data_IF_693576153671
#
_entry.id   IF_693576153671
#
_cell.length_a   1.000
_cell.length_b   1.000
_cell.length_c   1.000
_cell.angle_alpha   90.00
_cell.angle_beta   90.00
_cell.angle_gamma   90.00
#
_symmetry.space_group_name_H-M   'P 1'
#
loop_
_entity.id
_entity.type
_entity.pdbx_description
1 polymer ?
#
# COMPACT_ATOMS: atom_id res chain seq x y z
N UNK A 1 -6.15 2.00 5.85
CA UNK A 1 -4.54 2.18 6.07
C UNK A 1 -4.17 3.73 6.42
N UNK A 2 -3.04 3.81 7.38
CA UNK A 2 -2.60 5.12 7.65
C UNK A 2 -2.57 6.19 6.93
N UNK A 3 -2.97 7.45 7.08
CA UNK A 3 -2.72 8.41 5.49
C UNK A 3 -1.42 8.79 4.83
N UNK A 4 -0.63 8.04 5.74
CA UNK A 4 1.20 7.76 5.22
C UNK A 4 1.40 6.87 4.19
N UNK A 5 1.07 5.69 4.09
CA UNK A 5 0.94 4.60 3.86
C UNK A 5 -0.32 4.92 2.60
N UNK A 6 -1.39 5.26 2.76
CA UNK A 6 -2.60 5.42 1.70
C UNK A 6 -1.59 6.42 0.20
N UNK A 7 -1.38 7.34 0.82
CA UNK A 7 -0.55 8.53 -0.34
C UNK A 7 0.44 8.19 -0.77
N UNK A 8 1.69 7.28 -0.49
CA UNK A 8 2.44 6.87 -0.48
C UNK A 8 2.18 5.84 -1.67
N UNK A 9 1.38 4.79 -1.80
CA UNK A 9 1.20 4.07 -2.65
C UNK A 9 0.28 4.49 -3.70
N UNK A 10 -0.55 5.62 -3.17
CA UNK A 10 -1.65 6.33 -4.53
C UNK A 10 -0.65 7.13 -5.34
N UNK A 11 0.63 7.45 -5.25
CA UNK A 11 1.49 8.43 -5.36
C UNK A 11 1.94 6.91 -6.90
N UNK A 12 2.35 5.94 -6.16
CA UNK A 12 3.15 5.02 -7.50
C UNK A 12 2.12 4.16 -8.46
N UNK A 13 0.74 3.92 -7.72
CA UNK A 13 -0.10 3.82 -8.72
C UNK A 13 -0.30 4.08 -9.57
N UNK A 14 -1.09 5.78 -9.39
CA UNK A 14 -0.95 7.11 -10.90
C UNK A 14 0.32 7.00 -11.50
N UNK A 15 1.62 7.31 -10.75
CA UNK A 15 3.06 7.09 -11.54
C UNK A 15 2.76 6.02 -12.89
N UNK A 16 2.34 4.74 -12.23
CA UNK A 16 2.16 3.77 -12.70
C UNK A 16 1.07 3.49 -13.82
N UNK A 17 0.05 4.12 -14.30
CA UNK A 17 -1.04 4.67 -15.11
C UNK A 17 -0.37 5.35 -15.95
N UNK A 18 0.27 6.57 -15.37
CA UNK A 18 1.07 7.67 -16.59
C UNK A 18 2.09 6.91 -17.33
N UNK A 19 2.66 5.56 -16.85
CA UNK A 19 3.54 5.22 -17.87
C UNK A 19 2.64 4.12 -18.95
N UNK A 20 1.86 3.54 -17.79
CA UNK A 20 1.07 2.70 -19.05
C UNK A 20 0.16 3.27 -20.11
N UNK A 21 -0.12 4.56 -19.97
CA UNK A 21 -0.83 5.41 -20.96
C UNK A 21 -0.32 5.77 -22.05
N UNK A 22 1.35 6.23 -21.71
CA UNK A 22 2.18 6.36 -22.46
C UNK A 22 1.96 7.61 -23.54
N UNK A 23 1.71 8.77 -23.00
CA UNK A 23 1.72 9.78 -23.29
C UNK A 23 2.16 10.98 -22.76
N UNK A 24 2.44 11.10 -21.27
CA UNK A 24 3.13 12.55 -20.87
C UNK A 24 3.92 11.28 -19.64
N UNK A 25 5.01 12.12 -19.20
CA UNK A 25 6.41 11.22 -19.19
C UNK A 25 6.63 9.74 -19.92
N UNK A 26 6.77 10.05 -21.04
CA UNK A 26 6.97 8.58 -21.80
C UNK A 26 8.32 8.35 -21.02
N UNK A 27 9.62 8.34 -21.08
CA UNK A 27 10.57 8.10 -20.19
C UNK A 27 10.82 7.37 -18.85
N UNK A 28 9.11 7.04 -18.52
CA UNK A 28 8.79 5.94 -17.24
C UNK A 28 9.05 4.49 -17.65
N UNK A 29 9.94 4.44 -16.06
CA UNK A 29 10.11 2.89 -16.49
C UNK A 29 9.50 2.16 -15.08
N UNK A 30 9.49 0.67 -14.92
CA UNK A 30 8.62 0.08 -13.95
C UNK A 30 8.94 0.43 -12.53
N UNK A 31 10.05 0.19 -12.05
CA UNK A 31 10.87 0.56 -10.96
C UNK A 31 10.28 2.05 -10.15
N UNK A 32 10.02 2.17 -9.14
CA UNK A 32 9.66 3.22 -8.64
C UNK A 32 9.77 2.93 -6.74
N UNK A 33 9.91 4.19 -6.28
CA UNK A 33 9.56 4.36 -4.63
C UNK A 33 9.16 5.58 -4.32
N UNK A 34 8.11 5.38 -3.37
CA UNK A 34 7.48 6.58 -2.91
C UNK A 34 7.98 6.48 -1.31
N UNK A 35 8.16 7.52 -0.46
CA UNK A 35 7.92 8.00 0.47
C UNK A 35 7.36 9.05 0.96
N UNK A 36 6.51 9.36 2.15
CA UNK A 36 5.90 10.23 2.36
C UNK A 36 5.69 10.62 3.80
N UNK A 37 5.98 11.80 4.28
CA UNK A 37 6.51 11.96 5.73
C UNK A 37 5.03 13.16 5.99
N UNK A 38 4.50 13.06 7.50
CA UNK A 38 3.47 13.89 7.63
C UNK A 38 3.91 14.49 8.88
N UNK A 39 3.55 15.66 9.19
CA UNK A 39 3.85 16.24 10.64
C UNK A 39 2.26 15.52 11.43
N UNK A 40 2.38 15.55 12.36
CA UNK A 40 1.46 14.93 13.81
C UNK A 40 1.43 16.00 14.94
N UNK A 41 0.30 16.52 15.81
CA UNK A 41 0.36 17.59 16.95
C UNK A 41 1.04 15.90 17.91
N UNK A 42 1.02 17.02 19.17
CA UNK A 42 0.97 16.20 20.46
C UNK A 42 -0.01 14.96 20.62
N UNK A 43 -1.19 15.51 19.97
CA UNK A 43 -2.47 13.99 20.20
C UNK A 43 -2.23 13.13 19.16
N UNK A 44 -1.47 12.79 18.50
CA UNK A 44 -1.63 11.82 17.17
C UNK A 44 -2.21 11.95 15.84
N UNK A 45 -2.85 13.20 16.30
CA UNK A 45 -3.40 13.56 14.70
C UNK A 45 -2.57 13.90 13.85
N UNK A 46 -3.07 13.76 12.51
CA UNK A 46 -2.14 14.13 11.07
C UNK A 46 -2.49 15.92 10.83
N UNK A 47 -1.47 16.51 10.68
CA UNK A 47 -1.79 17.95 10.29
C UNK A 47 -1.35 18.32 8.77
N UNK A 48 -0.40 17.48 8.41
CA UNK A 48 -0.06 18.02 7.24
C UNK A 48 1.12 17.07 6.66
N UNK A 49 1.29 17.24 5.30
CA UNK A 49 2.38 16.93 4.46
C UNK A 49 3.39 17.30 4.85
N UNK A 50 4.68 17.01 5.24
CA UNK A 50 5.91 17.89 5.30
C UNK A 50 7.04 17.54 4.02
N UNK A 51 6.86 16.12 3.41
CA UNK A 51 8.31 15.76 2.93
C UNK A 51 7.35 14.73 2.07
N UNK A 52 7.37 14.95 0.29
CA UNK A 52 7.32 13.59 -0.49
C UNK A 52 8.21 13.68 -1.24
N UNK A 53 8.88 11.96 -1.28
CA UNK A 53 10.53 11.58 -2.11
C UNK A 53 9.79 10.92 -3.61
N UNK A 54 10.32 10.81 -3.78
CA UNK A 54 9.89 9.69 -5.25
C UNK A 54 10.80 9.88 -5.89
N UNK A 55 11.62 7.99 -6.40
CA UNK A 55 12.38 7.66 -7.21
C UNK A 55 12.13 7.02 -8.17
N UNK A 56 11.80 7.42 -9.43
CA UNK A 56 11.53 6.33 -10.28
C UNK A 56 12.70 6.31 -11.43
N UNK A 57 12.31 4.93 -12.35
CA UNK A 57 13.17 4.30 -12.92
C UNK A 57 12.99 5.19 -14.18
N UNK A 58 13.55 5.41 -15.24
CA UNK A 58 13.44 6.48 -16.06
C UNK A 58 14.72 6.21 -17.48
N UNK A 59 14.12 6.22 -18.81
CA UNK A 59 15.01 6.17 -19.70
C UNK A 59 16.46 7.08 -19.80
N UNK A 60 17.66 7.57 -19.99
CA UNK A 60 18.60 8.01 -20.65
C UNK A 60 18.20 8.86 -22.08
N UNK A 61 17.37 9.54 -21.55
CA UNK A 61 16.48 10.03 -22.61
C UNK A 61 16.78 11.94 -22.96
N UNK A 62 17.82 12.21 -22.50
CA UNK A 62 18.91 13.19 -22.31
C UNK A 62 20.51 12.73 -22.62
N UNK A 63 21.25 12.88 -24.10
CA UNK A 63 22.16 12.20 -24.54
C UNK A 63 23.21 13.73 -24.05
N UNK A 64 24.51 13.39 -23.80
CA UNK A 64 25.25 14.81 -23.36
C UNK A 64 26.30 15.49 -24.71
N UNK A 65 26.56 16.38 -24.70
CA UNK A 65 27.02 16.68 -26.00
C UNK A 65 28.32 16.04 -27.25
N UNK A 66 29.00 15.44 -25.65
CA UNK A 66 30.15 15.29 -26.19
C UNK A 66 30.23 13.40 -25.30
N UNK A 67 31.25 12.98 -25.22
CA UNK A 67 32.01 11.96 -24.19
C UNK A 67 32.39 12.65 -22.81
N UNK A 68 32.57 13.80 -22.28
CA UNK A 68 33.07 14.44 -21.38
C UNK A 68 32.13 14.25 -20.22
N UNK A 69 33.11 14.54 -19.14
CA UNK A 69 32.22 14.18 -17.74
C UNK A 69 31.40 15.25 -17.66
N UNK A 70 31.99 16.69 -17.86
CA UNK A 70 30.58 17.96 -17.99
C UNK A 70 29.72 17.65 -18.61
N UNK A 71 30.04 17.64 -20.07
CA UNK A 71 28.40 17.23 -20.61
C UNK A 71 27.77 16.18 -20.05
N UNK A 72 28.44 14.79 -20.03
CA UNK A 72 27.11 13.98 -19.04
C UNK A 72 26.83 14.42 -18.01
N UNK A 73 27.45 15.06 -16.84
CA UNK A 73 26.53 15.87 -16.03
C UNK A 73 25.75 16.76 -16.39
N UNK A 74 26.23 17.45 -17.36
CA UNK A 74 24.89 18.92 -17.70
C UNK A 74 23.51 17.89 -18.27
N UNK A 75 24.10 16.64 -18.86
CA UNK A 75 22.65 15.91 -19.33
C UNK A 75 22.12 15.33 -18.35
N UNK A 76 22.28 14.63 -17.28
CA UNK A 76 21.85 14.40 -16.04
C UNK A 76 21.76 15.03 -15.42
N UNK A 77 21.53 16.23 -15.06
CA UNK A 77 20.94 17.53 -14.00
C UNK A 77 19.88 18.18 -15.14
N UNK A 78 19.91 17.86 -16.63
CA UNK A 78 18.68 18.63 -17.39
C UNK A 78 17.35 17.82 -17.09
N UNK A 79 18.35 16.74 -17.34
CA UNK A 79 17.00 15.14 -17.06
C UNK A 79 16.24 15.23 -15.81
N UNK A 80 17.27 15.33 -14.77
CA UNK A 80 16.94 15.47 -13.50
C UNK A 80 15.38 16.48 -13.36
N UNK A 81 16.00 17.26 -13.69
CA UNK A 81 14.86 18.48 -13.58
C UNK A 81 13.89 18.57 -14.19
N UNK A 82 13.65 18.23 -15.69
CA UNK A 82 12.55 17.72 -16.08
C UNK A 82 11.61 16.90 -15.49
N UNK A 83 12.13 15.57 -14.55
CA UNK A 83 11.35 14.85 -14.28
C UNK A 83 10.91 14.80 -13.10
N UNK A 84 11.88 15.73 -12.18
CA UNK A 84 11.11 16.63 -11.19
C UNK A 84 10.12 17.60 -11.45
N UNK A 85 9.67 18.76 -12.25
CA UNK A 85 8.76 19.37 -12.91
C UNK A 85 8.23 18.57 -13.03
N UNK A 86 8.02 17.04 -14.01
CA UNK A 86 7.05 16.34 -14.17
C UNK A 86 6.13 15.75 -12.99
N UNK A 87 7.27 15.19 -11.93
CA UNK A 87 6.52 14.92 -10.68
C UNK A 87 5.69 15.62 -9.96
N UNK A 88 6.00 16.75 -10.33
CA UNK A 88 5.38 18.23 -9.29
C UNK A 88 4.16 18.40 -10.36
N UNK A 89 3.98 18.68 -11.36
CA UNK A 89 3.13 19.66 -12.33
C UNK A 89 1.70 18.64 -12.85
N UNK A 90 2.64 17.12 -13.13
CA UNK A 90 1.58 16.56 -13.89
C UNK A 90 1.16 15.22 -12.68
N UNK A 91 1.80 14.26 -12.25
CA UNK A 91 2.01 12.93 -10.85
C UNK A 91 1.47 13.96 -10.12
N UNK A 92 1.76 14.65 -9.31
CA UNK A 92 1.18 15.28 -8.24
C UNK A 92 -0.55 15.69 -8.35
N UNK A 93 -0.70 16.82 -9.07
CA UNK A 93 -2.31 16.96 -9.55
C UNK A 93 -3.20 15.59 -9.74
N UNK A 94 -2.43 14.94 -10.44
CA UNK A 94 -3.29 13.58 -10.62
C UNK A 94 -3.62 12.52 -9.46
N UNK A 95 -2.55 12.58 -8.86
CA UNK A 95 -2.18 11.81 -7.40
C UNK A 95 -3.53 12.58 -6.41
N UNK A 96 -3.50 13.98 -6.69
CA UNK A 96 -4.49 14.46 -5.54
C UNK A 96 -5.75 14.36 -5.61
N UNK A 97 -6.18 14.76 -7.09
CA UNK A 97 -7.63 14.47 -7.74
C UNK A 97 -8.42 12.68 -7.75
N UNK A 98 -7.18 12.12 -7.47
CA UNK A 98 -7.76 10.52 -7.44
C UNK A 98 -7.76 10.67 -5.77
N UNK A 99 -7.66 11.22 -4.89
CA UNK A 99 -7.97 10.97 -2.99
C UNK A 99 -9.33 11.39 -3.32
N UNK A 100 -10.26 10.42 -2.46
CA UNK A 100 -11.10 10.52 -2.17
C UNK A 100 -11.81 10.82 -0.42
N UNK A 101 -10.62 10.99 0.25
CA UNK A 101 -11.09 11.04 1.53
C UNK A 101 -10.57 12.72 1.77
N UNK A 102 -11.76 13.31 2.22
CA UNK A 102 -10.97 14.93 2.41
C UNK A 102 -10.69 15.09 3.34
N UNK A 103 -10.49 14.06 4.52
CA UNK A 103 -8.77 14.29 5.98
C UNK A 103 -7.45 13.68 5.30
N UNK A 104 -7.57 13.44 4.06
CA UNK A 104 -6.34 13.21 3.84
C UNK A 104 -5.81 14.52 2.89
N UNK A 105 -7.01 14.68 2.02
CA UNK A 105 -6.83 15.70 1.08
C UNK A 105 -6.12 17.12 1.81
N UNK A 106 -7.03 17.52 2.72
CA UNK A 106 -6.39 18.65 3.73
C UNK A 106 -5.24 18.27 4.18
N UNK A 107 -4.25 17.46 4.33
CA UNK A 107 -3.07 17.10 4.78
C UNK A 107 -2.00 17.40 3.25
N UNK A 108 -2.28 17.77 2.07
CA UNK A 108 -1.66 18.30 1.02
C UNK A 108 -1.60 20.04 0.56
N UNK A 109 -0.59 20.37 1.10
CA UNK A 109 -0.42 21.55 1.25
C UNK A 109 1.25 22.46 0.24
N UNK A 110 0.61 23.81 0.38
CA UNK A 110 2.21 24.36 -0.55
C UNK A 110 3.05 24.41 -0.30
N UNK A 111 3.28 23.89 0.81
CA UNK A 111 4.48 24.12 1.60
C UNK A 111 5.51 22.74 1.81
N UNK A 112 5.24 21.60 1.14
CA UNK A 112 5.58 19.83 0.48
C UNK A 112 6.76 20.38 -0.04
N UNK A 113 7.27 19.85 0.36
CA UNK A 113 8.93 19.38 0.34
C UNK A 113 9.10 18.07 -0.61
N UNK A 114 9.50 18.71 -2.39
CA UNK A 114 9.73 17.40 -3.03
C UNK A 114 11.20 17.08 -3.53
N UNK A 115 11.30 15.58 -3.13
CA UNK A 115 13.05 15.44 -3.40
C UNK A 115 12.78 14.22 -5.00
N UNK A 116 13.14 14.73 -5.36
CA UNK A 116 12.86 13.52 -6.78
C UNK A 116 14.02 12.76 -6.75
N UNK A 117 13.97 11.66 -6.96
CA UNK A 117 15.54 10.72 -7.27
C UNK A 117 16.69 11.93 -7.02
N UNK A 118 16.46 11.68 -5.73
CA UNK A 118 17.64 12.72 -5.18
C UNK A 118 19.03 11.72 -4.75
N UNK A 119 19.34 10.57 -5.25
CA UNK A 119 20.54 10.27 -5.01
C UNK A 119 21.14 10.15 -6.59
N UNK A 120 20.40 10.53 -7.85
CA UNK A 120 21.11 11.33 -9.39
C UNK A 120 19.64 10.22 -10.02
N UNK A 121 20.19 9.98 -11.69
CA UNK A 121 19.79 9.28 -12.32
C UNK A 121 19.50 7.80 -12.07
N UNK A 122 18.33 7.24 -12.43
CA UNK A 122 18.00 5.94 -11.80
C UNK A 122 17.33 5.51 -13.37
N UNK A 123 17.89 4.84 -14.37
CA UNK A 123 18.17 4.19 -15.88
C UNK A 123 18.48 2.71 -15.36
N UNK A 124 19.17 1.95 -14.42
CA UNK A 124 18.81 0.49 -13.90
C UNK A 124 17.96 0.68 -13.19
N UNK A 125 17.23 -0.64 -13.23
CA UNK A 125 15.67 -0.73 -12.29
C UNK A 125 15.87 -2.27 -12.40
N UNK A 126 14.80 -3.04 -11.40
CA UNK A 126 14.32 -4.32 -11.15
C UNK A 126 15.31 -5.46 -10.70
N UNK A 127 15.39 -6.28 -11.58
CA UNK A 127 16.53 -7.31 -11.27
C UNK A 127 18.18 -7.13 -11.68
N UNK A 128 17.75 -6.41 -12.72
CA UNK A 128 19.45 -6.20 -13.14
C UNK A 128 19.89 -4.62 -12.00
N UNK A 129 19.05 -4.04 -11.15
CA UNK A 129 19.78 -2.85 -10.39
C UNK A 129 19.45 -3.84 -8.90
N UNK A 130 19.01 -4.38 -8.25
CA UNK A 130 19.01 -4.83 -7.40
C UNK A 130 17.30 -6.14 -7.44
N UNK A 131 17.99 -7.09 -6.23
CA UNK A 131 17.17 -8.48 -6.39
C UNK A 131 16.75 -8.49 -4.99
N UNK A 132 15.54 -8.74 -5.05
CA UNK A 132 14.08 -8.94 -3.60
C UNK A 132 13.70 -10.73 -3.53
N UNK A 133 13.94 -10.34 -2.49
CA UNK A 133 13.23 -11.77 -1.52
C UNK A 133 12.11 -11.70 -1.16
N UNK A 134 11.02 -12.63 -0.98
CA UNK A 134 9.25 -12.78 -0.20
C UNK A 134 9.88 -12.83 1.60
N UNK A 135 9.05 -11.57 1.89
CA UNK A 135 9.31 -11.43 2.95
C UNK A 135 9.95 -9.86 3.53
N UNK A 136 11.11 -9.63 2.73
CA UNK A 136 11.74 -8.16 2.76
C UNK A 136 11.50 -7.03 2.53
N UNK A 137 9.32 -7.01 2.88
CA UNK A 137 9.55 -5.91 2.13
C UNK A 137 7.82 -5.70 3.06
N UNK A 138 7.66 -6.81 4.70
CA UNK A 138 7.04 -7.06 5.30
C UNK A 138 6.22 -5.66 5.92
N UNK A 139 6.61 -4.89 5.89
CA UNK A 139 6.45 -3.29 6.86
C UNK A 139 5.95 -2.30 5.80
N UNK A 140 5.94 -2.64 4.30
CA UNK A 140 5.31 -1.86 3.45
C UNK A 140 4.26 -2.46 2.86
N UNK A 141 3.88 -4.24 2.88
CA UNK A 141 2.79 -4.79 3.26
C UNK A 141 1.74 -4.73 4.07
N UNK A 142 1.91 -4.12 5.50
CA UNK A 142 1.14 -4.07 6.20
C UNK A 142 1.21 -2.49 6.64
N UNK A 143 1.57 -1.67 8.16
CA UNK A 143 1.38 -0.35 7.96
C UNK A 143 2.10 0.67 8.18
N UNK A 144 3.61 0.50 7.42
CA UNK A 144 4.63 1.72 7.09
C UNK A 144 4.89 2.00 8.52
N UNK A 145 5.11 0.91 9.50
CA UNK A 145 5.87 1.01 10.91
C UNK A 145 4.87 2.08 11.47
N UNK A 146 3.74 2.05 11.50
CA UNK A 146 2.88 2.52 12.15
C UNK A 146 2.15 2.01 13.57
N UNK A 147 1.90 0.58 13.38
CA UNK A 147 1.86 -0.28 14.12
C UNK A 147 3.09 -1.45 13.76
N UNK A 148 2.94 -2.25 15.39
CA UNK A 148 3.92 -3.09 15.38
C UNK A 148 3.69 -4.66 14.48
N UNK A 149 4.93 -5.26 14.12
CA UNK A 149 4.56 -6.31 13.31
C UNK A 149 5.61 -7.58 13.67
N UNK A 150 4.81 -8.59 13.66
CA UNK A 150 5.38 -9.99 14.58
C UNK A 150 6.68 -10.33 13.83
N UNK A 151 7.04 -9.96 12.67
CA UNK A 151 8.27 -10.45 11.57
C UNK A 151 7.76 -11.04 10.64
N UNK A 152 6.20 -11.82 10.69
CA UNK A 152 6.04 -12.96 9.65
C UNK A 152 5.36 -11.96 8.10
N UNK A 153 6.05 -13.18 7.14
CA UNK A 153 5.93 -12.49 5.66
C UNK A 153 4.70 -12.79 5.59
N UNK A 154 3.69 -12.20 4.29
CA UNK A 154 2.21 -12.25 4.13
C UNK A 154 2.43 -13.19 2.84
N UNK A 155 3.30 -12.69 2.07
CA UNK A 155 3.15 -13.07 0.57
C UNK A 155 4.05 -15.03 0.30
N UNK A 156 4.02 -15.56 -0.23
CA UNK A 156 4.68 -16.87 -0.50
C UNK A 156 3.39 -18.49 0.58
N UNK A 157 2.59 -17.83 1.52
CA UNK A 157 2.43 -18.69 2.54
C UNK A 157 0.91 -19.05 2.08
N UNK A 158 0.58 -19.90 2.24
CA UNK A 158 -0.92 -20.97 2.39
C UNK A 158 -1.79 -20.48 3.40
N UNK A 159 -3.17 -20.59 3.27
CA UNK A 159 -4.11 -19.70 4.49
C UNK A 159 -3.73 -20.49 5.52
N UNK A 160 -3.51 -22.01 5.58
CA UNK A 160 -3.18 -22.09 7.30
C UNK A 160 -1.87 -21.57 7.89
N UNK A 161 -1.11 -20.69 7.28
CA UNK A 161 -0.33 -20.09 7.78
C UNK A 161 -0.95 -18.87 8.65
N UNK A 162 -0.56 -19.29 10.51
CA UNK A 162 -1.25 -18.10 10.90
C UNK A 162 -0.35 -16.99 10.60
N UNK A 163 0.68 -16.42 10.49
CA UNK A 163 1.30 -15.20 10.41
C UNK A 163 0.51 -14.25 9.05
N UNK A 164 -0.10 -14.64 8.20
CA UNK A 164 -0.91 -13.97 7.48
C UNK A 164 -2.48 -14.39 7.73
N UNK A 165 -3.28 -15.58 7.85
CA UNK A 165 -4.69 -15.63 8.30
C UNK A 165 -4.92 -15.00 9.58
N UNK A 166 -3.94 -15.05 10.44
CA UNK A 166 -4.16 -14.32 11.95
C UNK A 166 -4.23 -12.51 11.59
N UNK A 167 -3.14 -12.50 10.91
CA UNK A 167 -3.09 -11.02 10.73
C UNK A 167 -4.36 -10.48 10.07
N UNK A 168 -5.16 -11.07 8.76
CA UNK A 168 -6.17 -10.80 8.29
C UNK A 168 -7.48 -10.70 8.91
N UNK A 169 -7.36 -11.79 9.45
CA UNK A 169 -8.44 -11.85 10.96
C UNK A 169 -8.27 -10.62 11.74
N UNK A 170 -6.93 -10.48 12.43
CA UNK A 170 -7.13 -8.92 13.25
C UNK A 170 -7.51 -8.00 12.66
N UNK A 171 -7.15 -7.69 11.33
CA UNK A 171 -7.49 -6.28 10.76
C UNK A 171 -9.02 -6.57 10.73
N UNK A 172 -9.70 -7.81 9.97
CA UNK A 172 -10.97 -7.67 10.07
C UNK A 172 -11.71 -7.07 11.38
N UNK A 173 -11.21 -7.82 12.38
CA UNK A 173 -11.43 -7.66 13.77
C UNK A 173 -11.25 -5.95 14.03
N UNK A 174 -10.42 -5.33 13.68
CA UNK A 174 -10.19 -4.03 14.06
C UNK A 174 -10.56 -3.14 13.47
N UNK A 175 -11.03 -3.55 12.17
CA UNK A 175 -12.15 -2.57 11.24
C UNK A 175 -13.73 -2.93 11.58
N UNK A 176 -13.96 -3.68 12.12
CA UNK A 176 -14.95 -3.89 12.80
C UNK A 176 -15.40 -3.88 14.29
N UNK A 177 -13.81 -3.56 14.55
CA UNK A 177 -13.93 -3.56 16.54
C UNK A 177 -14.23 -1.82 16.93
N UNK A 178 -13.79 -1.34 15.65
CA UNK A 178 -14.79 -0.32 16.15
C UNK A 178 -16.18 -0.44 16.62
N UNK A 179 -16.35 -1.95 16.50
CA UNK A 179 -17.28 -2.84 17.35
C UNK A 179 -17.23 -4.50 17.73
N UNK A 180 -16.49 -4.38 18.37
CA UNK A 180 -16.86 -6.11 18.94
C UNK A 180 -15.70 -6.85 19.38
N UNK A 181 -16.00 -7.77 20.17
CA UNK A 181 -15.27 -8.77 21.15
C UNK A 181 -13.80 -9.97 20.51
N UNK A 182 -13.04 -10.02 21.72
CA UNK A 182 -12.23 -11.63 21.35
C UNK A 182 -12.33 -12.42 22.79
N UNK A 183 -11.48 -13.98 22.83
CA UNK A 183 -11.05 -14.12 23.63
C UNK A 183 -9.72 -14.04 24.11
N UNK A 184 -9.82 -13.73 25.30
CA UNK A 184 -8.50 -13.33 26.21
C UNK A 184 -7.59 -12.89 25.05
N UNK A 185 -8.25 -11.87 24.72
CA UNK A 185 -7.36 -10.48 23.70
C UNK A 185 -6.89 -9.61 24.70
N UNK A 186 -5.80 -8.88 24.60
CA UNK A 186 -5.37 -7.68 25.47
C UNK A 186 -5.94 -7.04 24.35
N UNK A 187 -6.90 -6.01 24.55
CA UNK A 187 -7.52 -4.72 23.79
C UNK A 187 -6.52 -3.38 24.52
N UNK A 188 -5.78 -2.79 23.54
CA UNK A 188 -5.74 -1.66 24.48
C UNK A 188 -5.60 -0.06 23.09
N UNK A 189 -7.19 0.26 23.37
CA UNK A 189 -7.39 1.60 22.60
C UNK A 189 -6.57 3.01 22.46
N UNK A 190 -5.65 3.02 23.97
CA UNK A 190 -4.82 4.25 24.10
C UNK A 190 -5.36 5.21 23.79
N UNK A 191 -6.82 4.75 24.49
CA UNK A 191 -7.50 5.96 24.83
C UNK A 191 -8.04 6.84 23.73
N UNK A 192 -8.38 6.06 22.60
CA UNK A 192 -8.51 6.57 20.70
C UNK A 192 -9.75 5.55 20.74
N UNK A 193 -10.53 5.06 21.25
CA UNK A 193 -11.74 4.21 21.05
C UNK A 193 -13.00 5.11 20.53
N UNK A 194 -13.78 4.92 19.92
CA UNK A 194 -15.10 5.85 19.16
C UNK A 194 -16.58 4.99 19.84
N UNK A 195 -16.26 3.76 20.67
CA UNK A 195 -17.03 2.82 21.82
C UNK A 195 -16.86 3.39 23.16
N UNK A 196 -18.00 3.87 23.67
CA UNK A 196 -18.16 3.78 25.07
C UNK A 196 -18.28 2.55 25.86
N UNK A 197 -16.88 1.85 25.98
CA UNK A 197 -17.03 0.41 26.37
C UNK A 197 -15.35 0.86 26.63
N UNK A 198 -15.10 -0.06 28.23
CA UNK A 198 -13.77 -0.19 28.34
C UNK A 198 -12.81 -0.94 27.44
N UNK A 199 -11.43 -1.26 27.14
CA UNK A 199 -11.05 -2.09 27.06
C UNK A 199 -10.94 -3.76 26.97
N UNK A 200 -11.67 -3.77 28.50
CA UNK A 200 -11.86 -5.23 28.40
C UNK A 200 -13.11 -5.43 28.49
N UNK A 201 -14.25 -4.44 28.48
CA UNK A 201 -15.53 -4.76 27.89
C UNK A 201 -15.40 -5.12 26.08
N UNK A 202 -14.27 -4.53 25.53
CA UNK A 202 -14.63 -4.30 24.67
C UNK A 202 -13.65 -5.65 23.93
N UNK A 203 -12.97 -6.13 24.30
CA UNK A 203 -12.27 -7.71 24.58
C UNK A 203 -13.26 -8.34 24.63
N UNK A 204 -14.21 -8.86 26.00
CA UNK A 204 -14.93 -9.80 25.96
C UNK A 204 -15.96 -9.50 25.06
N UNK A 205 -16.57 -8.40 23.91
CA UNK A 205 -17.13 -8.23 22.61
C UNK A 205 -16.84 -8.99 21.69
N UNK A 206 -15.64 -9.11 21.67
CA UNK A 206 -15.06 -9.95 20.49
C UNK A 206 -14.87 -11.37 20.71
N UNK A 207 -15.09 -11.91 21.62
CA UNK A 207 -15.07 -13.15 21.93
C UNK A 207 -16.19 -13.93 21.69
N UNK A 208 -17.56 -13.11 22.24
CA UNK A 208 -18.95 -13.19 21.08
C UNK A 208 -18.85 -13.13 20.06
N UNK A 209 -18.68 -12.70 19.58
CA UNK A 209 -19.24 -11.94 17.82
C UNK A 209 -17.65 -12.89 17.04
N UNK A 210 -16.88 -13.24 17.36
CA UNK A 210 -16.36 -13.91 16.24
C UNK A 210 -15.40 -15.18 16.82
N UNK A 211 -15.72 -16.06 16.39
CA UNK A 211 -14.95 -17.45 16.07
C UNK A 211 -13.25 -17.34 15.63
N UNK A 212 -12.27 -17.40 16.49
CA UNK A 212 -10.91 -17.36 15.73
C UNK A 212 -10.51 -18.19 15.95
N UNK A 213 -10.60 -19.15 15.48
CA UNK A 213 -10.34 -20.78 15.56
C UNK A 213 -9.85 -20.69 14.07
N UNK A 214 -8.42 -21.25 13.89
CA UNK A 214 -8.10 -21.33 12.29
C UNK A 214 -9.13 -21.25 10.95
N UNK A 215 -9.75 -22.34 11.02
CA UNK A 215 -10.77 -23.04 10.11
C UNK A 215 -11.55 -22.03 9.72
N UNK A 216 -12.43 -21.19 11.40
CA UNK A 216 -13.34 -20.39 10.95
C UNK A 216 -13.23 -18.86 10.78
N UNK A 217 -11.88 -18.78 10.82
CA UNK A 217 -10.83 -17.53 10.11
C UNK A 217 -11.01 -17.86 8.58
N UNK A 218 -10.65 -19.21 8.09
CA UNK A 218 -10.41 -19.52 6.65
C UNK A 218 -11.72 -19.03 6.05
N UNK A 219 -12.72 -19.95 6.28
CA UNK A 219 -13.93 -19.71 6.10
C UNK A 219 -14.92 -18.29 5.92
N UNK A 220 -14.61 -17.99 7.22
CA UNK A 220 -14.82 -15.99 7.18
C UNK A 220 -14.80 -15.19 6.05
N UNK A 221 -12.99 -15.34 5.85
CA UNK A 221 -12.32 -14.78 5.59
C UNK A 221 -12.44 -14.82 4.01
N UNK A 222 -12.75 -16.30 3.05
CA UNK A 222 -12.68 -16.89 2.15
C UNK A 222 -11.17 -16.58 1.68
N UNK A 223 -10.24 -17.31 2.76
CA UNK A 223 -8.71 -17.39 2.41
C UNK A 223 -8.48 -18.42 1.56
N UNK A 224 -9.15 -19.44 1.16
CA UNK A 224 -8.91 -20.61 0.30
C UNK A 224 -9.17 -20.41 -1.00
N UNK A 225 -10.33 -19.35 -1.21
CA UNK A 225 -9.94 -18.75 -2.35
C UNK A 225 -9.31 -17.94 -3.33
N UNK A 226 -8.87 -17.81 -4.56
CA UNK A 226 -7.94 -17.78 -5.43
C UNK A 226 -7.77 -15.99 -5.36
N UNK A 227 -7.61 -15.40 -4.40
CA UNK A 227 -7.47 -13.97 -3.54
C UNK A 227 -6.33 -13.14 -3.68
N UNK A 228 -5.18 -13.86 -4.15
CA UNK A 228 -3.93 -13.59 -3.46
C UNK A 228 -2.81 -13.08 -4.66
N UNK A 229 -3.27 -13.35 -6.25
CA UNK A 229 -2.56 -11.84 -7.11
C UNK A 229 -2.59 -10.70 -7.19
N UNK A 230 -3.75 -10.56 -6.48
CA UNK A 230 -4.17 -8.93 -6.52
C UNK A 230 -3.28 -8.18 -5.32
N UNK A 231 -2.78 -9.22 -4.79
CA UNK A 231 -1.69 -8.86 -3.25
C UNK A 231 -0.43 -8.92 -3.78
N UNK A 232 -0.11 -9.16 -4.74
CA UNK A 232 1.55 -9.27 -5.37
C UNK A 232 1.61 -7.79 -5.46
N UNK A 233 1.26 -6.70 -5.53
CA UNK A 233 1.70 -4.97 -6.01
C UNK A 233 0.94 -4.43 -5.06
N UNK A 234 1.10 -3.17 -4.43
CA UNK A 234 0.59 -2.32 -3.33
C UNK A 234 0.24 -2.58 -2.07
N UNK A 235 1.01 -3.71 -1.41
CA UNK A 235 0.83 -4.70 -0.18
C UNK A 235 -0.65 -5.24 -0.40
N UNK A 236 -0.93 -5.76 1.28
CA UNK A 236 -2.25 -6.18 1.60
C UNK A 236 -3.37 -5.87 2.23
N UNK A 237 -2.46 -4.65 2.65
CA UNK A 237 -3.92 -4.26 3.31
C UNK A 237 -4.58 -2.50 2.74
N UNK A 238 -5.31 -1.93 3.05
CA UNK A 238 -6.44 -0.75 2.33
C UNK A 238 -6.93 -1.00 1.17
N UNK A 239 -7.34 -2.46 1.03
CA UNK A 239 -7.77 -2.70 -0.29
C UNK A 239 -9.31 -2.80 -0.12
N UNK A 240 -10.06 -2.22 -1.35
CA UNK A 240 -11.52 -2.55 -1.47
C UNK A 240 -12.21 -3.64 -1.81
N UNK A 241 -13.21 -4.51 -0.97
CA UNK A 241 -13.73 -5.11 -1.52
C UNK A 241 -14.48 -5.35 -2.84
N UNK A 242 -14.49 -6.00 -3.53
CA UNK A 242 -15.03 -6.31 -5.06
C UNK A 242 -14.98 -7.46 -5.16
N UNK A 243 -16.04 -7.89 -6.57
CA UNK A 243 -15.88 -9.47 -6.80
C UNK A 243 -15.29 -9.12 -8.11
N UNK A 244 -14.69 -10.02 -8.48
CA UNK A 244 -13.86 -10.57 -9.88
C UNK A 244 -14.36 -11.74 -10.12
N UNK A 245 -14.34 -11.73 -11.97
CA UNK A 245 -14.39 -13.06 -12.76
C UNK A 245 -13.01 -13.56 -12.83
N UNK A 246 -12.74 -14.76 -12.85
CA UNK A 246 -11.60 -15.73 -12.94
C UNK A 246 -11.73 -17.01 -13.45
N UNK A 247 -10.70 -16.76 -14.95
CA UNK A 247 -11.15 -18.12 -15.41
C UNK A 247 -9.66 -18.57 -15.42
N UNK A 248 -9.59 -19.97 -14.90
CA UNK A 248 -8.78 -20.67 -15.15
C UNK A 248 -8.66 -21.90 -16.34
N UNK A 249 -7.01 -21.91 -16.68
CA UNK A 249 -6.77 -23.17 -17.76
C UNK A 249 -6.14 -24.17 -17.41
N UNK A 250 -6.40 -25.34 -17.90
CA UNK A 250 -5.43 -26.35 -17.46
C UNK A 250 -5.50 -27.35 -19.01
N UNK A 251 -3.74 -28.22 -19.14
CA UNK A 251 -4.15 -28.88 -20.22
C UNK A 251 -4.76 -30.14 -19.83
N UNK A 252 -4.82 -30.56 -17.91
CA UNK A 252 -5.27 -31.54 -17.25
C UNK A 252 -6.78 -31.59 -17.01
N UNK A 253 -7.67 -30.72 -17.46
CA UNK A 253 -8.75 -29.84 -16.82
C UNK A 253 -9.35 -29.00 -17.73
N UNK A 254 -11.01 -29.28 -17.76
CA UNK A 254 -11.82 -27.94 -18.43
C UNK A 254 -11.55 -26.84 -18.00
N UNK A 255 -11.51 -25.96 -18.85
CA UNK A 255 -11.75 -24.19 -18.33
C UNK A 255 -12.57 -24.58 -17.25
N UNK A 256 -12.43 -23.09 -16.12
CA UNK A 256 -13.38 -23.13 -15.37
C UNK A 256 -13.22 -21.56 -15.08
N UNK A 257 -14.15 -21.18 -15.20
CA UNK A 257 -14.58 -19.64 -14.84
C UNK A 257 -15.11 -19.40 -13.84
N UNK A 258 -14.79 -18.78 -12.52
CA UNK A 258 -15.75 -18.43 -11.18
C UNK A 258 -15.86 -17.09 -11.11
N UNK A 259 -16.99 -16.45 -9.87
CA UNK A 259 -16.67 -15.44 -9.22
C UNK A 259 -16.00 -15.19 -8.18
N UNK A 260 -15.27 -14.18 -7.62
CA UNK A 260 -14.38 -14.49 -6.39
C UNK A 260 -14.72 -12.94 -5.07
N UNK A 261 -15.35 -12.88 -4.80
CA UNK A 261 -14.94 -11.84 -3.82
C UNK A 261 -13.82 -11.30 -3.22
N UNK A 262 -13.22 -10.81 -3.77
CA UNK A 262 -11.76 -9.93 -3.13
C UNK A 262 -12.06 -9.38 -1.79
N UNK A 263 -10.93 -9.52 -0.67
CA UNK A 263 -10.90 -8.71 0.62
C UNK A 263 -12.15 -8.34 1.20
N UNK A 264 -12.65 -9.52 1.22
CA UNK A 264 -13.71 -9.63 2.19
C UNK A 264 -14.06 -8.81 3.62
N UNK A 265 -12.60 -9.29 4.54
CA UNK A 265 -12.28 -9.26 5.65
C UNK A 265 -11.97 -7.24 5.74
N UNK A 266 -11.70 -7.05 4.45
CA UNK A 266 -11.58 -4.84 4.08
C UNK A 266 -12.86 -4.47 4.72
N UNK A 267 -14.38 -4.40 4.54
CA UNK A 267 -15.26 -3.99 4.77
C UNK A 267 -15.07 -3.83 6.14
N UNK A 268 -15.64 -2.96 6.62
CA UNK A 268 -16.26 -2.20 7.72
C UNK A 268 -17.63 -2.84 7.84
N UNK A 269 -18.46 -3.30 7.15
CA UNK A 269 -19.83 -3.62 6.70
C UNK A 269 -20.33 -4.14 8.14
N UNK A 270 -21.53 -2.92 8.70
CA UNK A 270 -22.44 -3.47 9.78
C UNK A 270 -23.01 -4.89 9.25
N UNK A 271 -22.47 -6.32 9.25
CA UNK A 271 -23.43 -7.63 9.62
C UNK A 271 -22.41 -7.64 10.98
N UNK A 272 -22.96 -7.31 12.04
CA UNK A 272 -22.81 -7.69 13.11
C UNK A 272 -24.19 -7.42 13.78
#
# INVERSE_FOLDING_TARGET
>A
STPRLMSAHRILLVLADIRREGKEMTYLRPDAKSQVTIEYDDNGKPVRIDTIVVSTQHDDFIQPADDSAEAQLKADEEMLAIIRKDVIEILMPRVIASIHHADVLALFNDNIIYHVNPTGKFVIGGPHGDTGLTGRKIIVDTYGGKGAHGGGAFSGKDPSKVDRSAAYAARHIAKNLVAARPINIYVDTYGRSNVKMSDGEIAKKIDELFDLRPKAIEERLKLRNPIYSETAAYGHMGREPRVVTKTFSSRYQPTKTIEVELFVGHTGSNQI
#
